data_IF_342585125033
#
_entry.id   IF_342585125033
#
_cell.length_a   1.000
_cell.length_b   1.000
_cell.length_c   1.000
_cell.angle_alpha   90.00
_cell.angle_beta   90.00
_cell.angle_gamma   90.00
#
_symmetry.space_group_name_H-M   'P 1'
#
loop_
_entity.id
_entity.type
_entity.pdbx_description
1 polymer ?
#
# COMPACT_ATOMS: atom_id res chain seq x y z
N UNK A 1 -6.32 2.81 0.53
CA UNK A 1 -5.48 3.45 1.07
C UNK A 1 -4.64 3.88 -0.04
N UNK A 2 -4.16 5.07 -0.04
CA UNK A 2 -2.53 4.79 -1.13
C UNK A 2 -1.99 6.04 -0.94
N UNK A 3 -0.49 5.95 -1.51
CA UNK A 3 0.34 7.06 -1.20
C UNK A 3 0.48 7.63 -2.65
N UNK A 4 0.62 9.05 -2.71
CA UNK A 4 1.37 9.59 -3.86
C UNK A 4 2.30 10.69 -3.86
N UNK A 5 3.48 10.68 -4.53
CA UNK A 5 4.55 11.87 -4.51
C UNK A 5 4.30 12.99 -4.17
N UNK A 6 4.34 13.50 -3.28
CA UNK A 6 3.77 15.00 -2.63
C UNK A 6 5.33 15.78 -2.39
N UNK A 7 5.97 16.61 -2.61
CA UNK A 7 6.76 17.31 -2.15
C UNK A 7 6.48 17.87 -0.29
N UNK A 8 7.64 17.81 0.19
CA UNK A 8 7.51 18.64 1.87
C UNK A 8 6.16 17.60 2.66
N UNK A 9 5.76 16.44 2.16
CA UNK A 9 4.86 15.49 2.79
C UNK A 9 5.66 14.20 3.16
N UNK A 10 5.21 14.06 4.83
CA UNK A 10 6.04 12.54 4.67
C UNK A 10 4.69 11.60 5.41
N UNK A 11 4.97 10.29 5.16
CA UNK A 11 4.11 9.44 5.92
C UNK A 11 4.97 7.90 6.77
N UNK A 12 4.29 7.88 7.72
CA UNK A 12 4.81 6.85 8.53
C UNK A 12 4.45 5.21 8.01
N UNK A 13 5.06 4.15 8.34
CA UNK A 13 4.60 3.17 7.73
C UNK A 13 5.81 1.94 8.12
N UNK A 14 5.50 0.77 7.65
CA UNK A 14 6.61 0.00 8.01
C UNK A 14 7.01 -0.63 6.42
N UNK A 15 8.75 -0.82 7.05
CA UNK A 15 9.38 -1.49 6.16
C UNK A 15 9.65 -2.97 6.57
N UNK A 16 9.57 -3.71 5.01
CA UNK A 16 9.50 -5.11 5.07
C UNK A 16 11.00 -5.73 4.46
N UNK A 17 11.95 -6.46 4.97
CA UNK A 17 12.92 -6.49 4.04
C UNK A 17 12.99 -8.50 4.28
N UNK A 18 13.95 -8.63 2.81
CA UNK A 18 13.98 -10.17 2.45
C UNK A 18 13.14 -10.65 2.05
N UNK A 19 11.83 -9.81 0.61
CA UNK A 19 11.26 -9.64 0.30
C UNK A 19 12.09 -10.57 -1.57
N UNK A 20 12.05 -12.30 -1.39
CA UNK A 20 12.17 -12.48 -3.03
C UNK A 20 11.28 -12.28 -4.17
N UNK A 21 12.34 -12.59 -5.24
CA UNK A 21 11.37 -11.72 -6.62
C UNK A 21 9.89 -12.47 -6.45
N UNK A 22 9.92 -13.85 -6.47
CA UNK A 22 8.45 -14.23 -6.17
C UNK A 22 7.35 -13.45 -5.43
N UNK A 23 7.95 -13.33 -3.83
CA UNK A 23 6.79 -12.23 -3.00
C UNK A 23 6.46 -11.21 -3.86
N UNK A 24 7.82 -10.48 -4.87
CA UNK A 24 7.09 -9.04 -5.37
C UNK A 24 6.62 -9.21 -6.08
N UNK A 25 6.78 -10.12 -6.98
CA UNK A 25 5.91 -10.63 -8.27
C UNK A 25 4.10 -11.05 -7.36
N UNK A 26 4.13 -11.52 -6.67
CA UNK A 26 2.82 -11.60 -6.25
C UNK A 26 2.37 -10.39 -5.67
N UNK A 27 3.15 -9.53 -5.04
CA UNK A 27 2.26 -8.32 -4.89
C UNK A 27 2.41 -7.24 -5.69
N UNK A 28 3.25 -7.54 -6.66
CA UNK A 28 2.77 -6.67 -8.34
C UNK A 28 1.80 -6.85 -9.08
N UNK A 29 0.97 -8.76 -8.98
CA UNK A 29 -0.13 -9.05 -9.45
C UNK A 29 -1.22 -8.90 -8.25
N UNK A 30 -1.00 -8.73 -7.27
CA UNK A 30 -2.09 -8.19 -6.00
C UNK A 30 -2.72 -6.98 -6.05
N UNK A 31 -1.71 -5.79 -5.94
CA UNK A 31 -1.77 -4.28 -6.35
C UNK A 31 -2.29 -4.23 -7.60
N UNK A 32 -1.57 -4.65 -9.14
CA UNK A 32 -2.60 -4.58 -10.07
C UNK A 32 -2.34 -3.16 -10.60
N UNK A 33 -3.00 -2.95 -11.42
CA UNK A 33 -2.59 -1.90 -12.62
C UNK A 33 -3.12 -0.29 -11.83
N UNK A 34 -3.89 -0.20 -10.62
CA UNK A 34 -3.74 0.79 -9.67
C UNK A 34 -2.91 1.17 -9.25
N UNK A 35 -1.78 0.72 -8.60
CA UNK A 35 -0.73 1.20 -8.36
C UNK A 35 0.55 1.15 -9.08
N UNK A 36 1.34 1.55 -9.01
CA UNK A 36 3.23 1.46 -9.44
C UNK A 36 4.07 1.25 -8.89
N UNK A 37 4.80 0.64 -8.86
CA UNK A 37 5.46 0.74 -7.77
C UNK A 37 7.09 1.60 -8.01
N UNK A 38 7.06 2.70 -6.92
CA UNK A 38 8.16 3.35 -6.92
C UNK A 38 9.38 2.89 -5.98
N UNK A 39 10.53 3.71 -6.34
CA UNK A 39 11.58 3.79 -5.59
C UNK A 39 11.62 4.90 -4.46
N UNK A 40 11.63 4.41 -3.11
CA UNK A 40 11.51 5.92 -2.64
C UNK A 40 12.42 5.71 -1.30
N UNK A 41 12.64 6.70 -0.89
CA UNK A 41 14.05 6.80 0.37
C UNK A 41 13.38 7.01 1.21
N UNK A 42 13.42 6.02 2.49
CA UNK A 42 12.97 5.83 3.74
C UNK A 42 13.46 6.02 4.73
N UNK A 43 13.45 6.98 6.04
CA UNK A 43 13.98 7.32 7.16
C UNK A 43 13.99 6.32 8.33
N UNK A 44 14.64 5.58 8.21
CA UNK A 44 14.33 4.82 9.69
C UNK A 44 14.41 5.03 11.14
N UNK A 45 14.18 4.35 12.10
CA UNK A 45 13.99 5.12 13.01
C UNK A 45 15.19 5.35 14.04
N UNK A 46 16.34 4.96 13.18
CA UNK A 46 17.65 4.88 13.84
C UNK A 46 18.09 6.44 13.06
N UNK A 47 17.90 6.55 12.29
CA UNK A 47 17.95 8.07 11.49
C UNK A 47 18.82 7.72 10.15
N UNK A 48 19.08 6.82 9.73
CA UNK A 48 19.38 6.57 9.05
C UNK A 48 18.42 6.71 7.13
N UNK A 49 19.01 6.55 6.61
CA UNK A 49 18.26 6.44 4.90
C UNK A 49 18.46 5.04 4.01
N UNK A 50 17.36 4.61 3.57
CA UNK A 50 17.09 3.28 3.17
C UNK A 50 16.70 3.62 1.89
N UNK A 51 16.70 2.73 1.04
CA UNK A 51 16.44 2.76 -0.33
C UNK A 51 15.32 1.94 -0.15
N UNK A 52 13.44 1.95 -0.86
CA UNK A 52 13.02 0.80 -0.54
C UNK A 52 12.23 1.23 -1.93
N UNK A 53 11.39 -0.02 -2.00
CA UNK A 53 10.57 0.31 -3.12
C UNK A 53 8.82 0.00 -2.57
N UNK A 54 8.07 1.04 -3.09
CA UNK A 54 6.46 1.51 -2.78
C UNK A 54 5.73 1.52 -3.35
N UNK A 55 4.30 0.96 -3.23
CA UNK A 55 3.50 1.02 -4.05
C UNK A 55 2.77 2.34 -4.30
N UNK A 56 2.66 3.12 -4.99
CA UNK A 56 2.03 4.67 -5.39
C UNK A 56 0.91 4.57 -6.18
N UNK A 57 -0.34 5.10 -5.76
CA UNK A 57 -1.25 5.31 -6.88
C UNK A 57 -0.80 6.07 -8.22
N UNK A 58 -0.98 5.41 -9.67
CA UNK A 58 -1.07 6.23 -10.74
C UNK A 58 -0.89 7.64 -10.42
N UNK A 59 -0.72 8.07 -11.37
CA UNK A 59 -1.41 10.06 -11.46
C UNK A 59 -2.80 9.37 -11.99
N UNK A 60 -3.12 8.81 -13.14
CA UNK A 60 -4.56 8.54 -13.66
C UNK A 60 -5.24 7.91 -12.69
N UNK A 61 -4.98 7.10 -11.63
CA UNK A 61 -6.15 6.74 -10.71
C UNK A 61 -5.87 7.77 -9.51
N UNK A 62 -5.43 9.25 -9.20
CA UNK A 62 -4.97 9.96 -8.19
C UNK A 62 -6.29 10.55 -7.81
N UNK A 63 -7.23 10.73 -9.17
CA UNK A 63 -8.67 11.03 -8.48
C UNK A 63 -9.75 10.48 -7.86
N UNK A 64 -9.01 9.13 -7.40
CA UNK A 64 -9.83 8.05 -6.49
C UNK A 64 -9.33 8.77 -4.95
N UNK A 65 -8.54 9.46 -5.06
CA UNK A 65 -7.77 9.81 -3.49
C UNK A 65 -8.98 10.53 -3.14
N UNK A 66 -9.25 10.59 -1.62
CA UNK A 66 -9.68 11.31 -0.92
C UNK A 66 -8.38 12.74 -0.38
N UNK A 67 -9.47 13.64 -0.44
CA UNK A 67 -8.38 15.15 0.16
C UNK A 67 -7.89 14.86 1.55
N UNK A 68 -8.53 14.10 2.31
CA UNK A 68 -8.55 13.62 3.76
C UNK A 68 -7.22 13.75 3.54
N UNK A 69 -6.55 13.62 5.22
CA UNK A 69 -5.08 13.46 5.44
C UNK A 69 -4.59 12.12 5.81
N UNK A 70 -4.12 11.20 5.30
CA UNK A 70 -3.78 9.88 6.40
C UNK A 70 -3.97 9.73 7.10
N UNK A 71 -4.51 9.19 8.00
CA UNK A 71 -4.08 8.41 9.62
C UNK A 71 -4.58 7.39 9.83
N UNK A 72 -3.37 6.76 10.09
CA UNK A 72 -3.60 5.13 10.25
C UNK A 72 -4.13 4.67 11.87
N UNK A 73 -4.15 5.06 12.51
CA UNK A 73 -5.46 5.30 13.70
C UNK A 73 -6.76 5.56 13.30
N UNK A 74 -7.28 6.38 13.04
CA UNK A 74 -8.59 6.34 12.37
C UNK A 74 -8.55 5.42 11.00
N UNK A 75 -7.38 5.28 10.11
CA UNK A 75 -7.99 3.63 9.32
C UNK A 75 -8.26 2.62 10.36
N UNK A 76 -7.36 2.39 11.10
CA UNK A 76 -7.80 1.14 11.97
C UNK A 76 -8.84 0.66 12.54
N UNK A 77 -9.09 2.06 13.46
CA UNK A 77 -10.22 2.45 13.81
C UNK A 77 -11.65 2.16 13.42
N UNK A 78 -11.51 3.06 12.46
CA UNK A 78 -12.85 3.13 11.20
C UNK A 78 -13.09 2.66 10.07
N UNK A 79 -11.94 2.65 9.66
CA UNK A 79 -11.47 1.71 7.94
C UNK A 79 -11.29 0.52 7.73
N UNK A 80 -10.54 -0.23 8.82
CA UNK A 80 -10.26 -1.21 8.88
C UNK A 80 -11.33 -2.29 8.12
N UNK A 81 -12.25 -2.29 9.55
CA UNK A 81 -13.66 -3.04 9.15
C UNK A 81 -14.03 -3.22 7.62
N UNK A 82 -14.61 -1.72 7.27
CA UNK A 82 -14.92 -1.47 5.91
C UNK A 82 -13.96 -2.27 4.90
N UNK A 83 -12.72 -1.98 5.07
CA UNK A 83 -11.30 -2.51 4.04
C UNK A 83 -11.41 -3.73 4.22
N UNK A 84 -11.61 -4.84 5.22
CA UNK A 84 -11.80 -6.24 5.22
C UNK A 84 -13.52 -6.62 4.52
N UNK A 85 -14.17 -5.88 4.86
CA UNK A 85 -15.48 -5.92 4.28
C UNK A 85 -15.27 -5.93 2.78
N UNK A 86 -15.37 -5.07 2.03
CA UNK A 86 -14.79 -4.97 0.51
C UNK A 86 -13.58 -5.64 0.24
N UNK A 87 -12.78 -6.23 0.97
CA UNK A 87 -11.75 -6.79 0.34
C UNK A 87 -11.80 -8.07 0.34
N UNK A 88 -12.82 -8.98 1.41
CA UNK A 88 -13.57 -10.16 1.69
C UNK A 88 -14.41 -10.28 0.44
N UNK A 89 -15.49 -9.36 0.12
CA UNK A 89 -16.46 -9.19 -1.35
C UNK A 89 -15.86 -8.95 -2.45
N UNK A 90 -14.97 -7.65 -2.47
CA UNK A 90 -14.26 -8.20 -4.11
C UNK A 90 -13.51 -9.17 -4.30
N UNK A 91 -13.14 -9.69 -3.03
CA UNK A 91 -12.10 -11.16 -3.77
C UNK A 91 -12.57 -12.38 -2.79
N UNK A 92 -13.58 -12.05 -2.83
CA UNK A 92 -14.42 -13.60 -1.92
C UNK A 92 -14.05 -14.96 -2.99
N UNK A 93 -13.88 -14.81 -4.83
CA UNK A 93 -13.59 -15.49 -5.13
C UNK A 93 -11.96 -16.32 -5.11
N UNK A 94 -10.65 -15.75 -4.74
CA UNK A 94 -9.70 -16.03 -3.94
C UNK A 94 -9.89 -17.07 -3.10
N UNK A 95 -10.63 -16.73 -2.01
CA UNK A 95 -10.89 -17.34 -0.65
C UNK A 95 -12.11 -18.38 -0.92
N UNK A 96 -12.90 -18.90 -1.66
CA UNK A 96 -13.31 -20.10 -1.87
C UNK A 96 -12.78 -20.81 -2.30
N UNK A 97 -11.54 -20.48 -3.43
CA UNK A 97 -11.02 -20.94 -4.16
C UNK A 97 -9.80 -22.05 -3.51
N UNK A 98 -9.59 -21.86 -1.90
CA UNK A 98 -8.56 -22.22 -1.35
C UNK A 98 -6.96 -22.35 -1.68
N UNK A 99 -6.71 -21.52 -2.40
CA UNK A 99 -5.61 -20.96 -2.83
C UNK A 99 -4.65 -20.22 -1.38
N UNK A 100 -4.62 -20.39 -0.43
CA UNK A 100 -4.00 -20.14 0.69
C UNK A 100 -3.35 -21.56 1.89
#
# INVERSE_FOLDING_TARGET
PGIIQQPDSVVTGKMYWGLDEEAMEKLDQFEGDKYERVLVQVTLADGSLEEAYAYAIREDCQKMLSTDPWDFDRFLQNGLEKFIHWFVEDRRDLFDRGDL
#
